data_IF_832452482329
#
_entry.id   IF_832452482329
#
_cell.length_a   1.000
_cell.length_b   1.000
_cell.length_c   1.000
_cell.angle_alpha   90.00
_cell.angle_beta   90.00
_cell.angle_gamma   90.00
#
_symmetry.space_group_name_H-M   'P 1'
#
loop_
_entity.id
_entity.type
_entity.pdbx_description
1 polymer ?
#
# COMPACT_ATOMS: atom_id res chain seq x y z
N UNK A 1 25.00 -21.86 0.82
CA UNK A 1 24.17 -22.10 -0.17
C UNK A 1 25.41 -23.29 -1.07
N UNK A 2 24.24 -24.08 -1.21
CA UNK A 2 24.69 -25.16 -2.04
C UNK A 2 24.64 -24.40 -3.78
N UNK A 3 25.96 -24.83 -4.20
CA UNK A 3 26.45 -23.99 -5.60
C UNK A 3 25.30 -25.78 -6.30
N UNK A 4 25.61 -26.47 -6.42
CA UNK A 4 24.95 -27.49 -7.02
C UNK A 4 23.40 -27.13 -7.52
N UNK A 5 23.20 -27.26 -6.12
CA UNK A 5 21.67 -26.94 -5.90
C UNK A 5 21.43 -25.46 -6.47
N UNK A 6 22.28 -24.44 -7.02
CA UNK A 6 21.91 -23.34 -7.67
C UNK A 6 21.74 -23.77 -9.08
N UNK A 7 23.20 -24.39 -9.62
CA UNK A 7 23.06 -24.45 -10.86
C UNK A 7 21.87 -25.22 -11.71
N UNK A 8 21.38 -26.55 -10.90
CA UNK A 8 20.32 -27.09 -11.57
C UNK A 8 19.15 -26.15 -11.38
N UNK A 9 18.78 -25.54 -10.81
CA UNK A 9 17.73 -24.47 -10.46
C UNK A 9 17.63 -23.62 -11.55
N UNK A 10 18.93 -23.08 -12.04
CA UNK A 10 18.73 -21.81 -12.36
C UNK A 10 19.05 -22.10 -14.26
N UNK A 11 19.53 -23.69 -14.55
CA UNK A 11 19.68 -24.27 -15.86
C UNK A 11 18.26 -24.75 -16.32
N UNK A 12 17.34 -25.12 -15.49
CA UNK A 12 15.29 -25.41 -15.28
C UNK A 12 14.94 -24.84 -15.58
N UNK A 13 15.18 -23.31 -15.17
CA UNK A 13 14.39 -22.15 -15.37
C UNK A 13 14.41 -21.72 -16.27
N UNK A 14 15.75 -21.33 -16.93
CA UNK A 14 16.50 -21.18 -18.49
C UNK A 14 16.16 -21.92 -19.66
N UNK A 15 15.34 -23.02 -19.19
CA UNK A 15 14.92 -23.65 -20.75
C UNK A 15 13.75 -23.11 -21.08
N UNK A 16 12.85 -22.42 -20.25
CA UNK A 16 11.46 -21.59 -20.77
C UNK A 16 11.85 -19.71 -20.46
N UNK A 17 12.67 -19.66 -19.56
CA UNK A 17 12.67 -17.74 -19.31
C UNK A 17 14.05 -17.66 -20.12
N UNK A 18 14.23 -16.33 -20.63
CA UNK A 18 14.95 -15.68 -21.16
C UNK A 18 16.75 -15.46 -20.08
N UNK A 19 17.84 -15.62 -20.24
CA UNK A 19 18.85 -15.84 -19.61
C UNK A 19 18.86 -13.61 -18.81
N UNK A 20 18.21 -13.51 -19.52
CA UNK A 20 18.43 -12.23 -18.36
C UNK A 20 17.21 -11.93 -17.35
N UNK A 21 15.92 -12.54 -17.84
CA UNK A 21 15.10 -12.91 -16.81
C UNK A 21 15.51 -13.79 -15.22
N UNK A 22 16.74 -14.64 -15.35
CA UNK A 22 17.28 -15.51 -14.28
C UNK A 22 18.16 -14.72 -13.76
N UNK A 23 18.39 -14.31 -12.91
CA UNK A 23 19.81 -13.46 -11.75
C UNK A 23 19.95 -14.27 -11.00
N UNK A 24 21.50 -14.94 -10.64
CA UNK A 24 21.84 -15.82 -9.78
C UNK A 24 22.95 -15.19 -8.95
N UNK A 25 23.89 -14.50 -9.96
CA UNK A 25 25.16 -13.86 -9.44
C UNK A 25 25.01 -12.75 -8.47
N UNK A 26 25.90 -13.00 -6.98
CA UNK A 26 25.52 -12.35 -5.65
C UNK A 26 25.47 -11.05 -6.27
N UNK A 27 26.51 -10.10 -7.22
CA UNK A 27 25.98 -8.92 -7.61
C UNK A 27 24.64 -8.76 -8.25
N UNK A 28 24.16 -9.60 -9.04
CA UNK A 28 22.57 -9.30 -9.57
C UNK A 28 21.49 -9.42 -8.63
N UNK A 29 22.15 -10.69 -7.45
CA UNK A 29 20.61 -10.89 -6.87
C UNK A 29 20.76 -9.49 -5.52
N UNK A 30 22.18 -8.83 -5.44
CA UNK A 30 22.12 -7.95 -4.19
C UNK A 30 20.86 -6.88 -3.99
N UNK A 31 20.57 -6.52 -5.00
CA UNK A 31 19.57 -5.44 -5.24
C UNK A 31 18.29 -5.73 -4.49
N UNK A 32 18.16 -6.98 -4.35
CA UNK A 32 17.00 -8.11 -3.72
C UNK A 32 17.28 -8.78 -2.68
N UNK A 33 18.19 -8.07 -1.81
CA UNK A 33 18.83 -8.72 -0.46
C UNK A 33 17.42 -8.09 0.64
N UNK A 34 17.12 -7.27 0.49
CA UNK A 34 15.64 -6.61 2.00
C UNK A 34 14.79 -6.36 1.08
N UNK A 35 13.67 -5.89 1.50
CA UNK A 35 12.06 -5.46 1.32
C UNK A 35 12.55 -4.30 2.14
N UNK A 36 11.19 -3.42 2.68
CA UNK A 36 11.45 -1.82 3.01
C UNK A 36 11.71 -2.40 4.86
N UNK A 37 12.23 -3.76 5.39
CA UNK A 37 12.54 -3.74 6.51
C UNK A 37 13.75 -4.25 6.28
N UNK A 38 14.87 -2.81 6.00
CA UNK A 38 16.39 -2.96 5.63
C UNK A 38 17.56 -3.72 6.87
N UNK A 39 16.24 -3.99 7.83
CA UNK A 39 17.72 -4.10 9.05
C UNK A 39 17.76 -6.00 9.66
N UNK A 40 17.32 -6.06 8.21
CA UNK A 40 17.41 -8.03 8.24
C UNK A 40 17.98 -7.84 6.26
N UNK A 41 19.07 -8.89 5.88
CA UNK A 41 19.11 -9.38 4.62
C UNK A 41 19.51 -10.49 4.18
N UNK A 42 19.10 -11.08 2.98
CA UNK A 42 19.51 -12.44 2.62
C UNK A 42 19.74 -12.27 1.49
N UNK A 43 20.77 -12.97 0.80
CA UNK A 43 20.78 -13.17 -0.72
C UNK A 43 19.76 -14.74 -1.05
N UNK A 44 18.98 -14.22 -1.97
CA UNK A 44 18.08 -16.09 -2.68
C UNK A 44 19.00 -16.50 -3.59
N UNK A 45 18.34 -17.91 -3.70
CA UNK A 45 19.26 -18.74 -4.92
C UNK A 45 19.31 -17.91 -5.87
N UNK A 46 17.79 -17.28 -6.57
CA UNK A 46 17.88 -16.88 -7.90
C UNK A 46 16.71 -15.59 -7.61
N UNK A 47 17.05 -14.74 -8.16
CA UNK A 47 15.79 -13.92 -8.68
C UNK A 47 15.08 -14.09 -10.13
N UNK A 48 13.98 -14.34 -10.17
CA UNK A 48 13.15 -14.06 -11.45
C UNK A 48 12.36 -13.18 -12.01
N UNK A 49 12.39 -12.32 -13.03
CA UNK A 49 11.49 -11.38 -13.85
C UNK A 49 10.95 -11.49 -14.41
N UNK A 50 9.65 -12.54 -14.28
CA UNK A 50 8.70 -12.71 -15.41
C UNK A 50 8.57 -12.25 -16.49
N UNK A 51 8.29 -12.18 -17.59
CA UNK A 51 7.08 -11.37 -18.53
C UNK A 51 5.40 -11.09 -18.71
N UNK A 52 5.15 -12.26 -18.14
CA UNK A 52 4.19 -12.74 -18.49
C UNK A 52 3.46 -13.97 -17.65
N UNK A 53 1.89 -14.54 -17.70
CA UNK A 53 1.51 -15.18 -16.64
C UNK A 53 1.43 -16.55 -16.82
N UNK A 54 2.48 -16.99 -18.19
CA UNK A 54 2.48 -18.63 -18.78
C UNK A 54 4.19 -18.35 -18.38
N UNK A 55 4.83 -17.50 -17.78
CA UNK A 55 6.23 -17.41 -17.08
C UNK A 55 6.13 -17.81 -15.30
N UNK A 56 5.22 -16.83 -14.98
CA UNK A 56 4.70 -17.64 -13.85
C UNK A 56 4.71 -18.23 -13.37
N UNK A 57 3.42 -19.05 -14.45
CA UNK A 57 3.35 -20.17 -13.99
C UNK A 57 4.04 -21.61 -14.20
N UNK A 58 5.28 -21.18 -14.88
CA UNK A 58 6.32 -22.07 -15.24
C UNK A 58 7.34 -22.28 -14.21
N UNK A 59 8.07 -20.98 -13.72
CA UNK A 59 8.57 -20.78 -12.67
C UNK A 59 8.05 -21.77 -11.94
N UNK A 60 6.58 -21.46 -10.91
CA UNK A 60 6.02 -21.42 -9.97
C UNK A 60 6.10 -23.38 -9.80
N UNK A 61 5.68 -23.71 -10.95
CA UNK A 61 5.40 -25.53 -10.94
C UNK A 61 7.16 -26.22 -11.16
N UNK A 62 8.25 -25.92 -11.94
CA UNK A 62 9.68 -25.83 -11.83
C UNK A 62 10.08 -25.43 -10.10
N UNK A 63 9.83 -24.56 -9.59
CA UNK A 63 10.32 -24.73 -8.25
C UNK A 63 9.27 -25.47 -7.13
N UNK A 64 8.25 -25.70 -7.65
CA UNK A 64 7.33 -27.16 -7.02
C UNK A 64 7.97 -28.55 -7.31
N UNK A 65 7.99 -28.92 -8.01
CA UNK A 65 9.13 -30.31 -8.75
C UNK A 65 10.19 -30.47 -8.15
N UNK A 66 11.06 -28.76 -7.57
CA UNK A 66 12.49 -29.33 -7.16
C UNK A 66 12.15 -28.82 -5.83
N UNK A 67 11.47 -29.15 -5.33
CA UNK A 67 10.89 -28.95 -3.63
C UNK A 67 11.80 -27.55 -3.18
N UNK A 68 11.93 -26.20 -4.27
CA UNK A 68 12.52 -24.80 -4.21
C UNK A 68 11.41 -23.50 -3.94
N UNK A 69 11.39 -23.32 -2.23
CA UNK A 69 10.72 -22.06 -2.01
C UNK A 69 10.95 -21.08 -2.87
N UNK A 70 9.35 -20.48 -3.01
CA UNK A 70 9.22 -19.12 -3.89
C UNK A 70 8.94 -18.02 -3.10
N UNK A 71 9.36 -16.78 -3.22
CA UNK A 71 8.94 -15.20 -2.42
C UNK A 71 8.42 -14.31 -3.34
N UNK A 72 7.37 -14.17 -3.60
CA UNK A 72 6.86 -13.09 -4.60
C UNK A 72 7.12 -11.86 -4.17
N UNK A 73 7.45 -11.05 -5.42
CA UNK A 73 7.62 -9.90 -4.48
C UNK A 73 7.09 -8.82 -5.86
N UNK A 74 6.40 -8.11 -5.28
CA UNK A 74 6.19 -6.43 -5.92
C UNK A 74 7.07 -5.72 -5.98
N UNK A 75 7.37 -4.40 -5.36
CA UNK A 75 8.25 -3.39 -5.35
C UNK A 75 9.46 -3.43 -4.05
N UNK A 76 8.91 -3.87 -3.21
CA UNK A 76 9.20 -5.03 -2.18
C UNK A 76 9.95 -3.43 -1.03
N UNK A 77 8.65 -2.86 -0.86
CA UNK A 77 8.19 -1.06 0.25
C UNK A 77 7.69 -2.01 1.05
N UNK A 78 7.12 -3.16 1.29
CA UNK A 78 6.96 -3.68 2.48
C UNK A 78 8.49 -3.72 4.06
N UNK A 79 7.24 -3.28 5.17
CA UNK A 79 7.79 -2.97 6.48
C UNK A 79 7.94 -4.24 7.37
N UNK A 80 7.01 -5.42 6.75
CA UNK A 80 6.68 -6.46 7.81
C UNK A 80 7.82 -7.69 7.69
N UNK A 81 8.56 -7.92 6.36
CA UNK A 81 9.19 -8.83 5.85
C UNK A 81 9.34 -9.90 5.17
N UNK A 82 7.76 -9.48 4.43
CA UNK A 82 7.19 -10.41 3.80
C UNK A 82 7.40 -10.93 2.73
N UNK A 83 8.24 -9.86 2.39
CA UNK A 83 9.00 -10.21 0.84
C UNK A 83 10.66 -10.43 1.13
N UNK A 84 11.79 -10.59 2.14
CA UNK A 84 12.47 -10.81 2.77
C UNK A 84 12.69 -12.29 2.12
N UNK A 85 13.85 -12.42 1.25
CA UNK A 85 14.54 -13.93 0.65
C UNK A 85 14.90 -13.97 1.50
N UNK A 86 14.73 -15.56 1.24
CA UNK A 86 15.71 -16.95 1.68
C UNK A 86 16.95 -17.23 1.04
N UNK A 87 18.04 -18.13 1.48
CA UNK A 87 19.18 -17.99 0.89
C UNK A 87 19.09 -19.55 -0.13
N UNK A 88 17.66 -20.64 0.22
CA UNK A 88 17.33 -21.46 -0.89
C UNK A 88 16.05 -21.81 -1.59
N UNK A 89 15.65 -19.96 -1.79
CA UNK A 89 14.02 -19.68 -2.33
C UNK A 89 14.66 -18.99 -3.81
N UNK A 90 13.86 -19.11 -4.56
CA UNK A 90 13.56 -18.44 -5.88
C UNK A 90 12.82 -16.82 -5.23
N UNK A 91 13.38 -15.48 -5.65
CA UNK A 91 12.45 -14.25 -5.54
C UNK A 91 11.79 -13.85 -6.94
N UNK A 92 10.55 -14.34 -6.47
CA UNK A 92 9.99 -13.85 -8.06
C UNK A 92 9.35 -12.65 -8.50
N UNK A 93 10.23 -11.89 -9.02
CA UNK A 93 9.93 -10.34 -9.01
C UNK A 93 8.53 -10.09 -10.40
N UNK A 94 7.61 -9.90 -9.61
CA UNK A 94 6.39 -9.63 -10.82
C UNK A 94 6.67 -7.86 -11.64
N UNK A 95 7.91 -6.76 -11.18
CA UNK A 95 8.00 -5.83 -11.61
C UNK A 95 8.03 -5.35 -13.21
N UNK A 96 8.21 -6.76 -14.02
CA UNK A 96 8.22 -6.26 -15.30
C UNK A 96 6.61 -6.55 -15.91
N UNK A 97 6.04 -7.19 -15.34
CA UNK A 97 4.36 -7.12 -15.09
C UNK A 97 3.63 -6.09 -15.29
N UNK A 98 3.47 -4.58 -15.43
CA UNK A 98 3.55 -3.38 -15.25
C UNK A 98 2.31 -2.91 -16.18
N UNK A 99 1.27 -3.16 -16.91
CA UNK A 99 0.55 -3.01 -18.05
C UNK A 99 -0.32 -2.90 -17.15
N UNK A 100 -1.54 -1.49 -17.48
CA UNK A 100 -2.42 -1.37 -17.84
C UNK A 100 -3.37 -1.97 -18.68
N UNK A 101 -4.47 -2.74 -18.03
CA UNK A 101 -4.39 -3.61 -19.15
C UNK A 101 -5.98 -3.03 -19.80
N UNK A 102 -7.01 -2.31 -19.25
CA UNK A 102 -8.03 -1.71 -19.40
C UNK A 102 -7.83 -1.04 -18.17
N UNK A 103 -9.04 0.24 -18.85
CA UNK A 103 -9.90 0.97 -18.18
C UNK A 103 -11.16 1.30 -18.29
N UNK A 104 -12.29 0.98 -17.77
CA UNK A 104 -13.95 1.38 -17.88
C UNK A 104 -14.40 2.25 -17.54
N UNK A 105 -14.23 3.68 -17.79
CA UNK A 105 -14.79 4.35 -17.11
C UNK A 105 -16.95 4.41 -16.88
N UNK A 106 -17.21 3.68 -17.32
CA UNK A 106 -18.80 3.46 -17.43
C UNK A 106 -18.89 2.65 -16.29
N UNK A 107 -17.98 0.75 -16.20
CA UNK A 107 -18.28 0.46 -15.28
C UNK A 107 -17.22 0.68 -14.07
N UNK A 108 -16.36 1.87 -13.90
CA UNK A 108 -15.47 2.17 -13.08
C UNK A 108 -14.65 1.18 -12.50
N UNK A 109 -14.08 0.40 -13.40
CA UNK A 109 -13.07 -0.10 -13.37
C UNK A 109 -11.52 -0.38 -13.95
N UNK A 110 -10.42 -0.81 -13.16
CA UNK A 110 -9.35 -0.90 -13.95
C UNK A 110 -8.72 -2.59 -14.14
N UNK A 111 -8.19 -3.17 -15.19
CA UNK A 111 -7.31 -4.68 -15.56
C UNK A 111 -6.31 -3.72 -15.36
N UNK A 112 -5.08 -4.36 -14.23
CA UNK A 112 -3.94 -4.31 -14.23
C UNK A 112 -2.90 -5.07 -13.77
N UNK A 113 -1.58 -5.22 -14.38
CA UNK A 113 -0.91 -6.28 -13.84
C UNK A 113 -0.23 -6.16 -12.86
N UNK A 114 0.30 -7.06 -11.73
CA UNK A 114 0.75 -7.00 -10.32
C UNK A 114 1.79 -6.17 -10.34
N UNK A 115 2.59 -5.57 -10.91
CA UNK A 115 3.49 -4.85 -11.04
C UNK A 115 3.22 -3.07 -11.45
N UNK A 116 1.88 -2.78 -11.66
CA UNK A 116 1.34 -1.42 -11.76
C UNK A 116 2.01 -0.62 -10.75
N UNK A 117 2.35 0.49 -10.70
CA UNK A 117 2.57 1.40 -9.14
C UNK A 117 0.84 1.41 -8.89
N UNK A 118 0.62 1.75 -7.73
CA UNK A 118 -0.79 2.45 -6.71
C UNK A 118 -1.24 3.72 -7.86
N UNK A 119 -0.17 4.51 -6.95
CA UNK A 119 -0.42 5.28 -8.05
C UNK A 119 -0.84 5.46 -9.30
N UNK A 120 0.04 4.88 -10.32
CA UNK A 120 -0.27 5.11 -11.46
C UNK A 120 -1.79 4.81 -12.03
N UNK A 121 -2.29 3.68 -11.26
CA UNK A 121 -4.06 3.46 -11.53
C UNK A 121 -4.81 4.72 -11.50
N UNK A 122 -4.40 5.31 -10.29
CA UNK A 122 -5.22 6.89 -10.53
C UNK A 122 -4.74 8.08 -11.87
N UNK A 123 -3.11 7.92 -11.72
CA UNK A 123 -3.07 8.65 -12.90
C UNK A 123 -3.64 8.54 -14.38
N UNK A 124 -3.75 7.24 -14.68
CA UNK A 124 -4.38 6.46 -15.70
C UNK A 124 -6.46 6.74 -15.50
N UNK A 125 -6.48 6.99 -14.52
CA UNK A 125 -8.13 6.94 -14.53
C UNK A 125 -8.43 8.43 -14.24
N UNK A 126 -7.88 9.45 -14.35
CA UNK A 126 -7.62 10.77 -13.81
C UNK A 126 -8.71 11.27 -14.71
N UNK A 127 -8.30 11.03 -16.41
CA UNK A 127 -8.79 11.50 -17.28
C UNK A 127 -10.02 11.70 -17.35
N UNK A 128 -10.96 10.76 -16.57
CA UNK A 128 -12.03 10.39 -16.45
C UNK A 128 -13.01 10.64 -15.60
N UNK A 129 -12.33 11.60 -14.65
CA UNK A 129 -12.78 11.99 -12.93
C UNK A 129 -12.87 11.07 -12.50
N UNK A 130 -11.91 10.18 -12.57
CA UNK A 130 -12.14 8.94 -11.46
C UNK A 130 -10.66 8.39 -10.48
N UNK A 131 -10.66 7.70 -9.82
CA UNK A 131 -9.04 7.34 -9.21
C UNK A 131 -10.16 5.99 -8.46
N UNK A 132 -8.81 5.31 -8.27
CA UNK A 132 -8.16 4.13 -7.37
C UNK A 132 -8.13 4.76 -5.75
N UNK A 133 -8.66 3.98 -4.63
CA UNK A 133 -9.40 4.81 -3.35
C UNK A 133 -7.95 4.77 -2.71
N UNK A 134 -7.14 3.13 -2.29
CA UNK A 134 -6.50 2.87 -1.28
C UNK A 134 -4.94 3.76 -1.67
N UNK A 135 -4.76 4.71 -0.62
CA UNK A 135 -3.54 5.50 -0.95
C UNK A 135 -2.55 5.03 0.21
N UNK A 136 -1.61 4.05 0.31
CA UNK A 136 -0.68 3.72 1.15
C UNK A 136 0.54 4.79 0.89
N UNK A 137 1.14 4.87 1.76
CA UNK A 137 2.29 6.37 2.15
C UNK A 137 3.33 5.73 0.79
N UNK A 138 3.72 4.67 0.51
CA UNK A 138 4.09 4.12 -0.58
C UNK A 138 3.30 4.37 -1.60
N UNK A 139 2.47 4.59 -2.19
CA UNK A 139 1.72 5.02 -3.11
C UNK A 139 2.64 4.48 -4.37
N UNK A 140 3.26 5.57 -4.41
CA UNK A 140 4.14 6.30 -5.56
C UNK A 140 5.35 5.68 -6.06
N UNK A 141 5.36 4.07 -5.51
CA UNK A 141 6.83 3.09 -5.15
C UNK A 141 6.02 1.45 -5.19
N UNK A 142 4.94 1.27 -4.01
CA UNK A 142 4.52 0.16 -3.78
C UNK A 142 3.33 -0.17 -5.32
N UNK A 143 3.52 -1.59 -5.76
CA UNK A 143 2.59 -2.10 -6.85
C UNK A 143 1.48 -2.47 -6.42
N UNK A 144 0.26 -2.76 -7.45
CA UNK A 144 -1.40 -3.23 -6.85
C UNK A 144 -0.90 -5.15 -6.64
N UNK A 145 -0.36 -5.52 -7.05
CA UNK A 145 0.16 -7.14 -6.64
C UNK A 145 0.94 -7.22 -5.23
N UNK A 146 1.51 -6.11 -4.63
CA UNK A 146 1.98 -5.96 -3.22
C UNK A 146 0.79 -5.61 -2.44
N UNK A 147 0.30 -4.71 -2.68
CA UNK A 147 -1.01 -4.09 -2.54
C UNK A 147 -2.32 -5.20 -2.27
N UNK A 148 -2.29 -5.68 -2.88
CA UNK A 148 -3.58 -7.36 -2.94
C UNK A 148 -2.72 -8.31 -1.71
N UNK A 149 -1.49 -8.56 -1.63
CA UNK A 149 -0.51 -9.36 -1.19
C UNK A 149 -0.80 -8.80 0.81
N UNK A 150 -0.37 -7.95 1.17
CA UNK A 150 -0.64 -6.78 2.24
C UNK A 150 -2.12 -6.34 2.41
N UNK A 151 -2.95 -6.52 1.64
CA UNK A 151 -4.36 -5.77 1.69
C UNK A 151 -4.05 -4.11 2.26
N UNK A 152 -3.80 -3.98 1.65
CA UNK A 152 -2.85 -2.22 2.09
C UNK A 152 -3.71 -1.49 2.43
N UNK A 153 -3.72 -0.46 3.32
CA UNK A 153 -4.56 0.77 3.15
C UNK A 153 -4.53 1.91 2.96
N UNK A 154 -4.36 2.99 3.55
CA UNK A 154 -3.70 4.40 2.98
C UNK A 154 -4.08 5.40 3.92
N UNK A 155 -4.00 6.71 4.13
CA UNK A 155 -4.54 8.09 4.88
C UNK A 155 -6.50 7.52 4.72
N UNK A 156 -7.01 7.41 3.44
CA UNK A 156 -8.23 7.43 3.43
C UNK A 156 -9.10 6.23 3.42
N UNK A 157 -8.44 5.01 4.19
CA UNK A 157 -9.04 3.78 4.15
C UNK A 157 -9.96 4.06 5.19
N UNK A 158 -10.51 4.91 6.21
CA UNK A 158 -11.43 5.07 7.12
C UNK A 158 -12.93 5.03 6.20
N UNK A 159 -12.84 6.02 4.92
CA UNK A 159 -13.84 6.36 4.25
C UNK A 159 -13.85 5.81 3.51
N UNK A 160 -12.86 5.38 2.71
CA UNK A 160 -12.91 4.48 1.28
C UNK A 160 -12.79 3.15 1.36
N UNK A 161 -12.24 2.42 2.44
CA UNK A 161 -11.41 1.56 2.89
C UNK A 161 -10.28 0.50 2.81
N UNK A 162 -9.77 -0.57 2.98
CA UNK A 162 -8.89 -1.51 2.60
C UNK A 162 -9.03 -1.69 1.28
N UNK A 163 -7.84 -2.08 0.68
CA UNK A 163 -7.53 -3.16 -0.58
C UNK A 163 -8.99 -4.18 -0.75
N UNK A 164 -8.74 -5.23 0.00
CA UNK A 164 -9.66 -5.82 0.43
C UNK A 164 -11.55 -5.58 -0.53
N UNK A 165 -11.90 -3.98 0.10
CA UNK A 165 -13.31 -3.12 -0.49
C UNK A 165 -13.11 -3.00 -2.04
N UNK A 166 -11.74 -3.00 -2.65
CA UNK A 166 -11.38 -1.87 -3.39
C UNK A 166 -10.86 -2.92 -4.79
N UNK A 167 -10.58 -4.49 -4.67
CA UNK A 167 -10.57 -4.96 -5.56
C UNK A 167 -11.70 -6.05 -5.64
N UNK A 168 -11.68 -6.12 -7.27
CA UNK A 168 -13.32 -6.89 -7.60
C UNK A 168 -12.78 -8.74 -8.23
N UNK A 169 -11.65 -8.56 -8.85
CA UNK A 169 -11.62 -9.70 -9.17
C UNK A 169 -10.23 -9.90 -8.94
N UNK A 170 -9.20 -11.19 -8.42
CA UNK A 170 -7.73 -11.52 -8.84
C UNK A 170 -7.44 -12.66 -9.80
N UNK A 171 -6.55 -12.86 -10.95
CA UNK A 171 -6.18 -13.77 -11.51
C UNK A 171 -4.67 -14.37 -10.85
N UNK A 172 -4.30 -15.27 -10.75
CA UNK A 172 -2.80 -15.68 -10.51
C UNK A 172 -2.95 -17.05 -10.37
N UNK A 173 -1.72 -17.95 -9.51
CA UNK A 173 -1.07 -19.51 -9.89
C UNK A 173 -1.08 -19.15 -8.26
N UNK A 174 -1.05 -21.02 -7.71
CA UNK A 174 -1.03 -21.36 -6.99
C UNK A 174 0.61 -22.03 -7.04
N UNK A 175 1.10 -22.83 -6.14
CA UNK A 175 2.75 -22.74 -6.32
C UNK A 175 2.66 -24.50 -7.19
N UNK A 176 1.67 -24.79 -7.23
CA UNK A 176 1.63 -26.30 -7.97
C UNK A 176 1.57 -25.68 -9.49
N UNK A 177 1.37 -24.05 -9.59
CA UNK A 177 1.28 -23.59 -11.11
C UNK A 177 -0.23 -23.74 -11.94
N UNK A 178 -1.30 -23.98 -11.04
CA UNK A 178 -2.58 -24.30 -11.28
C UNK A 178 -3.20 -22.76 -11.33
N UNK A 179 -3.84 -22.60 -12.68
CA UNK A 179 -4.27 -21.42 -12.36
C UNK A 179 -5.52 -20.75 -11.76
N UNK A 180 -6.08 -19.96 -10.98
CA UNK A 180 -6.95 -19.35 -9.99
C UNK A 180 -7.41 -18.40 -10.46
N UNK A 181 -9.03 -17.94 -10.33
CA UNK A 181 -9.56 -16.67 -10.29
C UNK A 181 -10.46 -16.56 -8.94
N UNK A 182 -10.72 -15.16 -8.29
CA UNK A 182 -11.41 -15.32 -7.00
C UNK A 182 -12.07 -13.49 -7.53
N UNK A 183 -13.53 -13.63 -7.05
CA UNK A 183 -14.14 -12.74 -7.55
C UNK A 183 -14.81 -12.33 -8.36
N UNK A 184 -15.47 -11.35 -8.97
CA UNK A 184 -16.15 -11.10 -10.02
C UNK A 184 -16.37 -9.43 -10.69
N UNK A 185 -16.81 -9.16 -11.86
CA UNK A 185 -16.91 -8.04 -12.19
C UNK A 185 -18.40 -7.66 -11.74
N UNK A 186 -19.06 -8.57 -11.14
CA UNK A 186 -21.23 -8.51 -11.19
C UNK A 186 -20.48 -8.18 -9.50
N UNK A 187 -22.50 -7.42 -9.18
CA UNK A 187 -22.58 -6.85 -8.40
C UNK A 187 -22.90 -7.32 -7.28
N UNK A 188 -22.58 -8.88 -7.15
CA UNK A 188 -23.05 -9.89 -6.64
C UNK A 188 -22.56 -11.68 -7.16
N UNK A 189 -21.85 -12.53 -6.68
CA UNK A 189 -21.78 -13.84 -7.27
C UNK A 189 -22.36 -15.00 -6.36
N UNK A 190 -22.52 -16.33 -6.74
CA UNK A 190 -22.88 -17.29 -5.99
C UNK A 190 -21.63 -17.89 -5.40
N UNK A 191 -21.49 -18.28 -4.20
CA UNK A 191 -21.06 -18.66 -2.93
C UNK A 191 -20.15 -18.71 -2.16
N UNK A 192 -19.26 -18.89 -1.74
CA UNK A 192 -18.01 -18.05 -0.64
C UNK A 192 -17.18 -16.97 -1.25
N UNK A 193 -16.81 -16.24 -1.05
CA UNK A 193 -15.89 -15.07 -0.90
C UNK A 193 -15.08 -15.46 -0.70
N UNK A 194 -14.41 -15.94 -1.41
CA UNK A 194 -12.57 -16.38 -1.43
C UNK A 194 -11.91 -15.36 -1.62
N UNK A 195 -12.28 -14.32 -2.78
CA UNK A 195 -11.21 -13.59 -2.76
C UNK A 195 -10.44 -12.74 -1.41
N UNK A 196 -11.49 -12.43 -0.41
CA UNK A 196 -10.98 -12.30 0.97
C UNK A 196 -9.81 -12.88 1.60
N UNK A 197 -10.03 -14.25 1.10
CA UNK A 197 -8.95 -15.14 1.71
C UNK A 197 -7.18 -15.02 1.06
N UNK A 198 -7.70 -14.05 0.01
CA UNK A 198 -6.32 -13.95 -0.85
C UNK A 198 -5.23 -12.97 -0.74
N UNK A 199 -6.45 -11.84 -0.50
CA UNK A 199 -5.96 -10.06 -0.36
C UNK A 199 -5.65 -10.67 1.44
N UNK A 200 -4.12 -9.96 1.22
CA UNK A 200 -3.73 -9.85 2.70
C UNK A 200 -3.00 -11.56 2.95
N UNK A 201 -3.17 -12.28 1.90
CA UNK A 201 -2.33 -13.77 2.01
C UNK A 201 -1.06 -13.83 2.04
N UNK A 202 -0.18 -12.67 1.84
CA UNK A 202 0.82 -12.41 1.84
C UNK A 202 1.81 -13.52 0.79
N UNK A 203 0.97 -13.60 -0.46
CA UNK A 203 1.61 -14.49 -1.37
C UNK A 203 1.59 -16.34 -1.08
N UNK A 204 1.41 -15.89 0.06
CA UNK A 204 1.41 -17.82 0.71
C UNK A 204 0.15 -18.53 -0.04
N UNK A 205 -1.10 -18.14 -0.41
CA UNK A 205 -1.74 -18.53 -1.50
C UNK A 205 -1.85 -18.67 -2.49
N UNK A 206 -1.30 -17.49 -3.39
CA UNK A 206 -1.28 -17.38 -4.87
C UNK A 206 -0.44 -16.27 -5.18
N UNK A 207 0.59 -16.26 -6.35
CA UNK A 207 0.94 -15.11 -6.95
C UNK A 207 -0.04 -14.73 -7.64
N UNK A 208 -0.70 -13.38 -7.23
CA UNK A 208 -1.23 -12.78 -8.46
C UNK A 208 -0.77 -12.36 -9.51
N UNK A 209 -1.69 -12.26 -10.95
CA UNK A 209 -1.03 -12.17 -12.19
C UNK A 209 -1.65 -10.78 -12.84
N UNK A 210 -3.04 -10.61 -12.70
CA UNK A 210 -3.77 -9.90 -12.65
C UNK A 210 -4.57 -8.96 -11.45
N UNK A 211 -5.32 -7.92 -11.93
CA UNK A 211 -5.87 -7.34 -10.74
C UNK A 211 -7.00 -6.58 -11.41
N UNK A 212 -8.33 -6.77 -10.77
CA UNK A 212 -9.56 -5.67 -11.24
C UNK A 212 -9.78 -5.21 -10.09
N UNK A 213 -9.63 -3.85 -9.88
CA UNK A 213 -9.66 -3.06 -9.24
C UNK A 213 -11.30 -2.09 -9.48
N UNK A 214 -11.79 -1.86 -8.38
CA UNK A 214 -12.84 -1.08 -8.54
C UNK A 214 -12.28 0.82 -8.27
N UNK A 215 -12.82 1.77 -9.29
CA UNK A 215 -12.59 3.07 -9.69
C UNK A 215 -13.68 4.37 -9.01
N UNK A 216 -13.52 4.72 -8.66
CA UNK A 216 -14.26 5.89 -7.91
C UNK A 216 -14.25 7.53 -8.10
N UNK A 217 -15.40 8.46 -8.34
CA UNK A 217 -15.09 9.95 -8.92
C UNK A 217 -14.62 9.98 -8.09
N UNK A 218 -13.27 11.12 -8.36
CA UNK A 218 -12.60 12.30 -7.40
C UNK A 218 -13.75 13.52 -6.57
N UNK A 219 -13.37 13.33 -5.17
CA UNK A 219 -14.25 14.34 -4.44
C UNK A 219 -13.90 16.03 -4.74
N UNK A 220 -15.66 16.97 -5.43
CA UNK A 220 -14.82 18.19 -5.92
C UNK A 220 -14.91 19.02 -4.78
N UNK A 221 -14.26 18.41 -3.20
CA UNK A 221 -13.56 19.64 -2.89
C UNK A 221 -12.61 18.65 -1.39
N UNK A 222 -11.81 18.76 -0.95
CA UNK A 222 -11.76 18.77 0.54
C UNK A 222 -11.10 19.74 1.17
N UNK A 223 -10.69 19.55 2.79
CA UNK A 223 -10.46 20.39 3.57
C UNK A 223 -10.13 19.27 4.71
N UNK A 224 -8.92 20.04 5.52
CA UNK A 224 -8.46 19.25 6.64
C UNK A 224 -8.08 20.34 7.54
N UNK A 225 -8.42 19.94 8.51
CA UNK A 225 -8.45 20.98 10.25
C UNK A 225 -7.03 20.06 10.92
N UNK A 226 -6.28 21.17 10.74
CA UNK A 226 -5.32 20.53 11.69
C UNK A 226 -5.55 21.50 13.11
N UNK A 227 -5.71 20.23 13.88
CA UNK A 227 -6.07 20.22 15.09
C UNK A 227 -4.67 20.15 16.70
N UNK A 228 -4.62 21.47 17.69
CA UNK A 228 -3.35 21.18 18.48
C UNK A 228 -3.80 20.68 19.87
N UNK A 229 -3.27 19.76 20.58
CA UNK A 229 -3.62 19.30 22.09
C UNK A 229 -2.41 19.55 22.54
N UNK A 230 -2.69 20.12 23.92
CA UNK A 230 -1.81 20.03 25.19
C UNK A 230 -1.43 18.78 26.08
N UNK A 231 -2.46 17.67 25.46
CA UNK A 231 -2.43 16.38 26.15
C UNK A 231 -2.67 14.81 25.18
N UNK A 232 -2.15 13.82 25.12
CA UNK A 232 -2.20 13.09 24.25
C UNK A 232 -3.52 12.26 24.51
N UNK A 233 -4.22 11.80 25.65
CA UNK A 233 -5.31 11.34 25.84
C UNK A 233 -6.21 11.74 25.01
N UNK A 234 -6.11 13.64 25.69
CA UNK A 234 -7.66 14.21 24.95
C UNK A 234 -7.36 14.39 23.03
N UNK A 235 -6.07 14.13 22.89
CA UNK A 235 -6.23 13.96 21.26
C UNK A 235 -7.09 12.67 20.91
N UNK A 236 -6.74 11.94 21.63
CA UNK A 236 -7.16 10.20 21.28
C UNK A 236 -8.97 10.53 21.46
N UNK A 237 -9.04 10.61 22.55
CA UNK A 237 -10.64 11.16 23.26
C UNK A 237 -10.98 12.01 21.90
N UNK A 238 -10.25 13.05 21.36
CA UNK A 238 -11.40 13.57 20.27
C UNK A 238 -11.32 12.64 18.69
N UNK A 239 -10.59 11.57 18.68
CA UNK A 239 -10.61 10.56 18.01
C UNK A 239 -11.84 9.59 17.50
N UNK A 240 -11.67 9.67 19.22
CA UNK A 240 -13.16 8.21 19.71
C UNK A 240 -14.40 9.34 19.65
N UNK A 241 -14.54 10.52 20.13
CA UNK A 241 -15.89 11.73 19.81
C UNK A 241 -16.17 11.37 18.47
N UNK A 242 -15.33 11.69 17.48
CA UNK A 242 -15.74 12.60 16.09
C UNK A 242 -16.59 10.91 15.43
N UNK A 243 -16.15 9.99 15.60
CA UNK A 243 -16.91 8.46 15.35
C UNK A 243 -17.71 8.12 16.13
N UNK A 244 -18.05 8.47 17.53
CA UNK A 244 -18.81 8.62 18.22
C UNK A 244 -20.59 9.63 17.57
N UNK A 245 -19.91 10.65 17.34
CA UNK A 245 -21.07 11.68 16.64
C UNK A 245 -21.19 10.89 15.36
N UNK A 246 -20.60 10.09 15.04
CA UNK A 246 -21.19 9.27 13.76
C UNK A 246 -20.63 10.34 11.98
N UNK A 247 -19.33 10.84 12.12
CA UNK A 247 -18.91 11.57 11.28
C UNK A 247 -18.11 10.71 10.93
N UNK A 248 -17.53 10.30 9.95
CA UNK A 248 -16.94 9.17 9.36
C UNK A 248 -15.48 10.42 7.91
N UNK A 249 -14.63 10.69 8.48
CA UNK A 249 -13.62 12.21 7.97
C UNK A 249 -12.79 11.12 7.31
N UNK A 250 -12.50 11.70 6.05
CA UNK A 250 -11.73 10.82 5.00
C UNK A 250 -10.45 10.49 5.00
N UNK A 251 -9.84 11.56 6.36
CA UNK A 251 -8.72 11.10 6.93
C UNK A 251 -8.91 11.54 8.10
N UNK A 252 -8.11 10.64 9.37
CA UNK A 252 -8.12 11.20 10.52
C UNK A 252 -6.63 10.41 11.12
N UNK A 253 -5.79 11.44 11.58
CA UNK A 253 -4.56 10.96 11.77
C UNK A 253 -3.84 11.80 12.77
N UNK A 254 -2.90 10.89 13.73
CA UNK A 254 -2.37 11.38 15.11
C UNK A 254 -1.21 12.23 14.66
N UNK A 255 -0.13 12.91 15.53
CA UNK A 255 0.89 12.58 15.18
C UNK A 255 1.75 13.05 17.06
N UNK A 256 2.39 12.37 17.63
CA UNK A 256 2.76 13.42 18.82
C UNK A 256 4.11 14.32 18.63
N UNK A 257 4.58 14.93 19.57
CA UNK A 257 5.29 16.04 19.99
C UNK A 257 6.57 15.94 19.22
N UNK A 258 7.24 14.34 19.73
CA UNK A 258 8.64 14.13 19.19
C UNK A 258 8.19 14.05 17.48
N UNK A 259 7.31 13.22 17.24
CA UNK A 259 6.94 12.94 15.58
C UNK A 259 7.17 14.69 14.75
N UNK A 260 5.60 15.40 15.53
CA UNK A 260 5.54 16.65 14.95
C UNK A 260 6.94 17.50 14.67
N UNK A 261 7.77 17.81 15.62
CA UNK A 261 9.24 18.03 15.65
C UNK A 261 10.18 17.46 14.39
N UNK A 262 10.11 16.51 14.27
CA UNK A 262 10.59 15.97 13.33
C UNK A 262 10.34 16.01 11.94
N UNK A 263 9.16 16.05 11.99
CA UNK A 263 8.82 16.35 10.76
C UNK A 263 9.01 17.77 10.10
N UNK A 264 8.51 18.48 11.18
CA UNK A 264 8.36 20.26 10.46
C UNK A 264 9.66 20.62 10.23
N UNK A 265 10.76 20.21 10.96
CA UNK A 265 12.55 20.40 10.56
C UNK A 265 12.69 19.95 9.16
N UNK A 266 11.78 18.84 8.73
CA UNK A 266 11.85 18.44 6.90
C UNK A 266 10.93 19.20 6.24
N UNK A 267 9.71 19.36 6.49
CA UNK A 267 8.31 19.88 5.91
C UNK A 267 8.16 21.28 5.39
N UNK A 268 8.58 22.03 6.69
CA UNK A 268 8.14 23.08 7.21
C UNK A 268 6.92 23.91 7.05
N UNK A 269 5.91 22.76 7.50
CA UNK A 269 4.17 23.19 7.14
C UNK A 269 3.69 23.99 8.34
N UNK A 270 4.16 24.73 8.92
CA UNK A 270 3.65 25.20 9.91
C UNK A 270 3.18 24.78 11.23
N UNK A 271 3.76 23.05 11.69
CA UNK A 271 2.68 22.78 12.82
C UNK A 271 2.82 23.17 13.57
N UNK A 272 2.28 23.20 14.91
CA UNK A 272 2.67 23.47 16.64
C UNK A 272 3.53 22.71 17.53
N UNK A 273 4.79 23.21 18.00
CA UNK A 273 5.94 22.76 18.29
C UNK A 273 5.57 22.62 19.94
N UNK A 274 4.59 23.12 20.35
CA UNK A 274 4.51 23.39 22.07
C UNK A 274 3.29 22.31 22.19
N UNK A 275 2.22 21.85 21.07
CA UNK A 275 1.37 20.79 21.35
C UNK A 275 1.90 19.44 21.50
N UNK A 276 1.22 18.82 22.88
CA UNK A 276 1.74 17.08 23.05
C UNK A 276 1.55 16.53 21.91
N UNK A 277 0.10 16.82 21.22
CA UNK A 277 -0.12 15.89 19.87
C UNK A 277 -0.84 17.11 19.00
N UNK A 278 -1.15 16.55 17.52
CA UNK A 278 -1.63 17.17 16.57
C UNK A 278 -2.58 16.06 15.78
N UNK A 279 -3.82 16.66 15.46
CA UNK A 279 -4.59 15.90 14.47
C UNK A 279 -5.05 16.65 13.38
N UNK A 280 -4.60 15.38 12.47
CA UNK A 280 -5.35 16.41 11.20
C UNK A 280 -6.71 15.03 10.87
N UNK A 281 -7.54 16.24 11.03
CA UNK A 281 -9.14 15.55 10.23
C UNK A 281 -9.26 16.16 9.10
N UNK A 282 -9.12 15.46 7.52
CA UNK A 282 -9.97 15.47 7.06
C UNK A 282 -11.55 15.45 6.28
N UNK A 283 -12.05 16.25 5.57
CA UNK A 283 -13.35 15.80 4.98
C UNK A 283 -13.35 16.18 3.54
N UNK A 284 -13.58 15.12 2.76
CA UNK A 284 -13.76 14.96 0.84
C UNK A 284 -15.45 15.07 0.56
N UNK A 285 -15.60 15.44 -0.40
CA UNK A 285 -17.02 15.41 -1.35
C UNK A 285 -17.43 16.28 -2.01
N UNK A 286 -18.41 16.75 -1.86
CA UNK A 286 -19.15 17.92 -2.61
C UNK A 286 -18.89 19.07 -1.24
N UNK A 287 -19.06 20.54 -1.53
CA UNK A 287 -18.90 21.34 -1.07
C UNK A 287 -19.52 21.92 0.28
N UNK A 288 -21.14 21.19 -0.18
CA UNK A 288 -21.41 21.36 1.53
C UNK A 288 -21.60 20.31 2.43
N UNK A 289 -21.60 19.29 1.79
CA UNK A 289 -21.08 17.91 2.69
C UNK A 289 -19.84 18.34 3.79
N UNK A 290 -18.86 18.68 2.97
CA UNK A 290 -17.36 18.83 3.71
C UNK A 290 -17.86 20.37 4.39
N UNK A 291 -18.09 21.19 4.20
CA UNK A 291 -18.68 22.56 5.26
C UNK A 291 -19.36 21.89 6.29
N UNK A 292 -20.38 21.14 5.73
CA UNK A 292 -21.40 20.59 6.88
C UNK A 292 -20.03 19.98 8.26
N UNK A 293 -19.54 19.18 7.58
CA UNK A 293 -18.46 17.85 8.19
C UNK A 293 -17.75 18.30 9.13
N UNK A 294 -16.96 20.18 8.35
CA UNK A 294 -15.51 20.75 9.38
C UNK A 294 -16.34 21.61 10.06
N UNK A 295 -17.46 21.95 9.70
CA UNK A 295 -18.44 22.45 11.01
C UNK A 295 -18.45 21.66 12.59
N UNK A 296 -18.73 20.23 11.96
CA UNK A 296 -18.52 19.56 13.35
C UNK A 296 -17.85 18.61 13.67
N UNK A 297 -17.00 18.75 13.08
CA UNK A 297 -15.55 18.45 13.77
C UNK A 297 -15.00 18.97 14.27
N UNK A 298 -14.72 20.32 13.95
CA UNK A 298 -14.87 22.01 15.02
C UNK A 298 -15.23 21.29 16.30
N UNK A 299 -16.70 21.56 16.34
CA UNK A 299 -17.44 21.45 17.69
C UNK A 299 -16.78 20.72 18.18
N UNK A 300 -16.90 19.19 17.93
CA UNK A 300 -16.19 18.10 18.87
C UNK A 300 -14.89 17.99 18.93
N UNK A 301 -13.84 18.26 18.46
CA UNK A 301 -12.35 18.63 18.75
C UNK A 301 -12.54 20.31 19.63
N UNK A 302 -12.83 21.52 19.82
CA UNK A 302 -13.26 22.10 20.78
C UNK A 302 -13.82 21.75 21.94
N UNK A 303 -14.60 21.22 22.17
CA UNK A 303 -15.11 20.15 23.32
C UNK A 303 -14.32 18.94 23.85
N UNK A 304 -13.28 18.36 23.04
CA UNK A 304 -12.10 17.79 23.53
C UNK A 304 -10.99 18.11 23.89
N UNK A 305 -11.02 19.91 23.79
CA UNK A 305 -10.24 20.40 24.79
C UNK A 305 -9.06 20.62 23.42
N UNK A 306 -9.19 20.79 22.20
CA UNK A 306 -8.24 21.10 21.09
C UNK A 306 -7.82 22.98 21.83
N UNK A 307 -6.53 23.07 21.93
CA UNK A 307 -5.88 24.57 22.18
C UNK A 307 -5.77 25.40 21.17
N UNK A 308 -5.59 24.99 19.65
CA UNK A 308 -6.03 25.13 18.40
C UNK A 308 -6.39 24.62 17.19
N UNK A 309 -6.97 25.38 16.19
CA UNK A 309 -7.60 25.03 15.16
C UNK A 309 -7.18 25.97 13.66
N UNK A 310 -7.07 24.65 12.92
CA UNK A 310 -6.74 25.43 11.47
C UNK A 310 -7.35 25.06 10.34
N UNK A 311 -8.39 25.19 10.09
CA UNK A 311 -8.63 24.94 8.15
C UNK A 311 -7.74 25.26 7.31
N UNK A 312 -7.65 24.46 6.51
CA UNK A 312 -7.05 24.29 5.08
C UNK A 312 -8.14 25.43 4.37
N UNK A 313 -7.51 26.48 4.06
CA UNK A 313 -8.00 27.66 2.85
C UNK A 313 -8.13 27.28 2.22
N UNK A 314 -7.20 26.66 0.99
CA UNK A 314 -7.01 25.96 -0.23
C UNK A 314 -6.12 24.76 -0.27
N UNK A 315 -6.22 24.06 -1.59
CA UNK A 315 -5.33 22.63 -2.01
C UNK A 315 -3.81 23.10 -1.66
N UNK A 316 -3.27 23.82 -1.92
CA UNK A 316 -1.96 23.90 -1.40
C UNK A 316 -1.76 23.79 0.37
N UNK A 317 -2.65 24.82 0.92
CA UNK A 317 -2.48 24.37 2.37
C UNK A 317 -2.73 23.28 2.59
N UNK A 318 -3.99 22.50 2.52
CA UNK A 318 -3.98 20.81 2.21
C UNK A 318 -3.27 19.93 2.36
N UNK A 319 -2.48 20.29 1.27
CA UNK A 319 -1.01 19.35 1.02
C UNK A 319 -0.27 19.33 1.65
N UNK A 320 0.00 20.58 2.29
CA UNK A 320 1.29 21.24 3.13
C UNK A 320 0.76 20.89 4.13
N UNK A 321 -0.33 20.94 5.27
CA UNK A 321 -0.94 19.92 5.90
C UNK A 321 -0.40 18.36 6.05
N UNK A 322 -0.79 17.66 4.96
CA UNK A 322 -0.51 16.33 4.63
C UNK A 322 0.84 16.73 4.54
N UNK A 323 1.86 16.83 4.40
CA UNK A 323 3.17 16.74 3.49
C UNK A 323 4.29 15.93 5.07
N UNK A 324 3.72 16.55 6.46
CA UNK A 324 4.75 16.10 7.32
C UNK A 324 4.20 14.69 7.57
N UNK A 325 3.08 14.22 7.98
CA UNK A 325 2.22 12.62 7.87
C UNK A 325 2.76 11.73 7.20
N UNK A 326 2.91 12.55 5.72
CA UNK A 326 3.58 11.22 4.86
C UNK A 326 5.33 11.34 4.98
N UNK A 327 5.65 12.34 5.17
CA UNK A 327 7.11 12.23 5.85
C UNK A 327 7.89 11.85 7.00
N UNK A 328 6.63 11.24 7.81
CA UNK A 328 7.11 10.86 8.78
C UNK A 328 8.01 9.75 8.76
N UNK A 329 8.63 9.03 8.23
CA UNK A 329 9.79 7.77 7.98
C UNK A 329 10.25 8.45 7.64
N UNK A 330 10.96 9.48 6.37
CA UNK A 330 12.17 9.99 6.26
C UNK A 330 12.70 10.74 7.06
N UNK A 331 11.92 11.47 7.89
CA UNK A 331 12.28 12.39 8.93
C UNK A 331 12.84 11.72 10.08
N UNK A 332 12.23 10.43 10.08
CA UNK A 332 12.93 9.68 11.55
C UNK A 332 14.32 9.06 11.51
N UNK A 333 13.93 8.86 10.24
CA UNK A 333 15.54 8.42 9.37
C UNK A 333 16.71 9.27 9.30
N UNK A 334 16.37 10.94 9.79
CA UNK A 334 17.56 11.52 10.07
C UNK A 334 17.67 12.45 11.12
N UNK A 335 17.03 11.38 11.93
CA UNK A 335 17.29 11.26 13.46
C UNK A 335 18.10 10.22 14.12
N UNK A 336 18.01 9.17 13.70
CA UNK A 336 18.17 7.75 13.57
C UNK A 336 18.22 6.85 12.52
N UNK A 337 19.17 6.08 12.38
CA UNK A 337 19.84 5.06 11.29
C UNK A 337 18.81 4.04 11.70
N UNK A 338 18.41 3.57 13.37
CA UNK A 338 17.63 2.22 13.21
C UNK A 338 16.24 3.23 13.73
N UNK A 339 15.18 2.46 13.28
CA UNK A 339 13.73 3.04 13.14
C UNK A 339 13.05 1.93 12.99
N UNK A 340 12.09 1.11 13.76
CA UNK A 340 11.41 0.25 13.63
C UNK A 340 9.75 0.74 13.74
N UNK A 341 9.46 0.66 12.58
CA UNK A 341 7.94 1.06 12.58
C UNK A 341 7.14 -0.83 13.07
N UNK A 342 6.43 0.14 14.23
CA UNK A 342 5.32 -1.15 14.70
C UNK A 342 3.96 -0.89 14.18
N UNK A 343 3.11 -1.71 13.29
CA UNK A 343 2.04 -1.23 12.58
C UNK A 343 1.34 -2.43 13.76
N UNK A 344 0.11 -2.08 14.34
CA UNK A 344 -0.76 -2.96 15.20
C UNK A 344 -2.24 -2.17 15.09
N UNK A 345 -3.13 -3.04 14.98
CA UNK A 345 -4.89 -2.72 15.17
C UNK A 345 -5.07 -2.57 16.41
N UNK A 346 -5.54 -1.34 16.84
CA UNK A 346 -6.01 -1.18 18.50
C UNK A 346 -7.71 -1.68 18.57
#
# INVERSE_FOLDING_TARGET
MDPDRQIDVVSRLRERLPAEAVLYRPEDTRPYECDGLSAYRELPLAVVLPANEEEVAFVLRTCHEMMVPVIARGAGTGLSGGALPAPDSVLLSLAKMNRILAVDPVARIARVQPGVRNAAISDAAKPYGLYYAPDPSSQIACTIGGNVAENSGGVHCLKYGLTVHNVLRVRGYTMAGDLIEFGSEALDSPGYDLLACVIGSEGMLAVVTEVTVKLIPLPETAKVILASFDDVRKASDAVAAIIAEGIIPAGLEMMDQPATRAVEDFVHAGYDLDAAAILLCESDGTPEEVEDEIVRMEAVLRREGATNLRVSRDESERIRFWAGRKAAFPAVGRISPDYYCMDGTI
#
